data_IF_801337928649
#
_entry.id   IF_801337928649
#
_cell.length_a   1.000
_cell.length_b   1.000
_cell.length_c   1.000
_cell.angle_alpha   90.00
_cell.angle_beta   90.00
_cell.angle_gamma   90.00
#
_symmetry.space_group_name_H-M   'P 1'
#
loop_
_entity.id
_entity.type
_entity.pdbx_description
1 polymer ?
#
# COMPACT_ATOMS: atom_id res chain seq x y z
N UNK A 1 -17.62 4.72 11.15
CA UNK A 1 -17.35 4.75 9.68
C UNK A 1 -15.48 5.25 10.24
N UNK A 2 -14.69 4.10 9.69
CA UNK A 2 -13.44 4.49 10.08
C UNK A 2 -12.61 4.93 8.98
N UNK A 3 -11.65 5.39 8.79
CA UNK A 3 -10.95 6.33 7.84
C UNK A 3 -9.34 5.60 8.00
N UNK A 4 -8.92 5.61 7.14
CA UNK A 4 -7.69 4.63 6.49
C UNK A 4 -7.10 5.33 7.11
N UNK A 5 -6.06 4.72 8.61
CA UNK A 5 -5.14 5.55 9.76
C UNK A 5 -3.72 4.73 9.27
N UNK A 6 -4.33 3.64 8.53
CA UNK A 6 -2.75 2.80 8.74
C UNK A 6 -2.42 1.79 7.78
N UNK A 7 -1.83 0.73 7.67
CA UNK A 7 -1.48 -0.16 6.69
C UNK A 7 -2.55 -1.60 6.74
N UNK A 8 -2.70 -2.15 6.66
CA UNK A 8 -3.12 -3.28 6.51
C UNK A 8 -2.60 -4.21 6.53
N UNK A 9 -2.75 -5.55 7.60
CA UNK A 9 -1.85 -6.55 8.19
C UNK A 9 -1.64 -7.79 7.58
N UNK A 10 -3.55 -7.99 7.56
CA UNK A 10 -4.24 -9.25 6.50
C UNK A 10 -4.30 -8.88 5.07
N UNK A 11 -3.95 -7.62 4.61
CA UNK A 11 -4.48 -7.27 2.92
C UNK A 11 -2.63 -6.55 2.19
N UNK A 12 -1.68 -7.38 2.23
CA UNK A 12 -0.56 -7.56 2.34
C UNK A 12 -0.19 -9.03 1.16
N UNK A 13 0.80 -9.24 0.63
CA UNK A 13 2.14 -10.15 0.39
C UNK A 13 2.63 -10.38 1.91
N UNK A 14 2.79 -11.78 1.97
CA UNK A 14 4.16 -12.02 3.02
C UNK A 14 5.04 -11.68 3.18
N UNK A 15 5.67 -11.18 1.85
CA UNK A 15 7.49 -10.77 1.60
C UNK A 15 7.01 -9.08 2.32
N UNK A 16 6.44 -8.88 2.20
CA UNK A 16 6.25 -7.01 2.65
C UNK A 16 5.86 -7.11 4.56
N UNK A 17 7.02 -6.66 4.96
CA UNK A 17 6.99 -5.92 6.40
C UNK A 17 6.35 -4.74 6.82
N UNK A 18 5.73 -4.63 7.64
CA UNK A 18 5.50 -3.72 8.55
C UNK A 18 5.32 -3.24 9.89
N UNK A 19 6.09 -2.37 10.34
CA UNK A 19 6.59 -1.95 11.79
C UNK A 19 5.43 -2.18 12.70
N UNK A 20 5.19 -2.01 14.01
CA UNK A 20 4.47 -1.77 14.68
C UNK A 20 4.14 -0.23 14.87
N UNK A 21 4.26 0.47 14.34
CA UNK A 21 3.38 1.65 14.41
C UNK A 21 2.41 1.63 12.85
N UNK A 22 2.26 0.22 12.16
CA UNK A 22 1.26 0.38 11.09
C UNK A 22 1.80 1.16 9.82
N UNK A 23 2.63 1.79 10.16
CA UNK A 23 2.86 2.75 9.16
C UNK A 23 4.08 3.02 8.30
N UNK A 24 5.34 2.12 8.33
CA UNK A 24 6.57 1.71 7.49
C UNK A 24 6.30 0.49 7.02
N UNK A 25 6.19 0.09 5.84
CA UNK A 25 6.73 -0.65 4.86
C UNK A 25 7.75 -1.28 4.57
N UNK A 26 8.65 -2.18 4.92
CA UNK A 26 9.78 -2.58 3.99
C UNK A 26 9.69 -3.59 3.73
N UNK A 27 10.35 -3.43 2.68
CA UNK A 27 10.46 -5.36 1.24
C UNK A 27 11.86 -5.83 1.14
N UNK A 28 11.75 -6.74 1.58
CA UNK A 28 13.31 -7.64 1.66
C UNK A 28 13.11 -8.73 0.47
N UNK A 29 12.50 -8.30 -0.44
CA UNK A 29 12.51 -9.27 -2.03
C UNK A 29 12.34 -8.50 -2.86
N UNK A 30 12.89 -8.77 -4.33
CA UNK A 30 12.62 -8.34 -5.43
C UNK A 30 11.36 -8.85 -5.77
N UNK A 31 10.41 -9.17 -5.31
CA UNK A 31 9.34 -9.77 -5.92
C UNK A 31 8.13 -8.19 -6.00
N UNK A 32 7.00 -8.09 -7.03
CA UNK A 32 6.48 -7.34 -6.94
C UNK A 32 5.52 -7.65 -5.67
N UNK A 33 4.99 -6.36 -4.80
CA UNK A 33 4.12 -6.51 -3.37
C UNK A 33 3.56 -5.17 -3.11
N UNK A 34 1.59 -5.14 -3.24
CA UNK A 34 1.28 -3.83 -2.88
C UNK A 34 0.92 -3.87 -1.50
N UNK A 35 0.47 -3.00 -0.73
CA UNK A 35 -0.65 -2.82 0.33
C UNK A 35 -1.57 -1.48 0.54
N UNK A 36 -2.54 -2.50 1.37
CA UNK A 36 -3.52 -1.23 1.06
C UNK A 36 -4.04 -0.88 2.65
N UNK A 37 -4.39 0.22 2.75
CA UNK A 37 -4.92 0.50 3.95
C UNK A 37 -5.93 0.14 4.95
N UNK A 38 -6.01 -0.05 5.87
CA UNK A 38 -6.99 0.05 6.66
C UNK A 38 -8.22 -0.76 6.55
N UNK A 39 -8.66 0.76 5.96
CA UNK A 39 -10.18 1.17 5.70
C UNK A 39 -10.30 1.66 4.08
N UNK A 40 -11.42 1.65 3.42
CA UNK A 40 -10.85 2.63 2.25
C UNK A 40 -11.70 3.65 2.59
N UNK A 41 -11.27 4.36 1.32
CA UNK A 41 -11.72 5.96 1.43
C UNK A 41 -12.89 6.14 1.94
N UNK A 42 -13.62 6.56 2.64
CA UNK A 42 -15.29 7.10 2.82
C UNK A 42 -15.70 7.39 1.49
N UNK A 43 -16.90 7.34 1.00
CA UNK A 43 -17.52 8.39 -0.07
C UNK A 43 -17.79 9.84 0.22
N UNK A 44 -18.01 10.26 2.01
CA UNK A 44 -18.30 11.15 2.32
C UNK A 44 -17.24 12.07 2.48
N UNK A 45 -15.83 11.54 2.25
CA UNK A 45 -14.74 12.31 1.77
C UNK A 45 -15.14 12.59 0.58
N UNK A 46 -14.97 14.65 0.58
CA UNK A 46 -14.76 15.24 -0.45
C UNK A 46 -13.73 15.18 -1.21
N UNK A 47 -12.64 15.29 -0.24
CA UNK A 47 -11.19 15.51 -0.11
C UNK A 47 -10.73 14.72 0.73
N UNK A 48 -9.77 13.76 -0.29
CA UNK A 48 -8.48 13.20 0.79
C UNK A 48 -7.55 12.91 0.67
N UNK A 49 -6.45 13.34 1.52
CA UNK A 49 -5.36 13.57 1.27
C UNK A 49 -4.66 12.70 2.05
N UNK A 50 -3.39 12.35 1.62
CA UNK A 50 -2.22 11.27 2.04
C UNK A 50 -1.03 11.74 1.69
N UNK A 51 -0.11 11.55 2.44
CA UNK A 51 1.53 11.23 2.01
C UNK A 51 2.35 10.25 2.18
N UNK A 52 2.92 9.84 1.27
CA UNK A 52 4.04 9.09 1.56
C UNK A 52 5.49 9.63 1.69
N UNK A 53 6.30 9.45 3.17
CA UNK A 53 8.16 9.43 2.49
C UNK A 53 8.67 8.30 2.10
N UNK A 54 9.91 8.60 1.57
CA UNK A 54 10.27 7.41 0.45
C UNK A 54 11.22 7.41 1.43
N UNK A 55 11.69 6.73 2.58
CA UNK A 55 12.86 6.65 3.12
C UNK A 55 13.96 5.94 2.85
N UNK A 56 13.91 4.77 1.55
CA UNK A 56 15.00 4.08 0.93
C UNK A 56 14.72 3.75 -0.46
N UNK A 57 15.07 4.04 -1.41
CA UNK A 57 14.87 3.37 -2.50
C UNK A 57 14.69 2.07 -3.48
N UNK A 58 15.40 1.40 -2.32
CA UNK A 58 16.11 -0.18 -2.74
C UNK A 58 16.93 -0.40 -3.60
N UNK A 59 17.43 -1.31 -4.06
CA UNK A 59 18.43 -1.52 -5.79
C UNK A 59 17.25 -1.79 -6.65
N UNK A 60 17.02 -0.85 -7.74
CA UNK A 60 16.13 -0.98 -9.02
C UNK A 60 14.90 -0.98 -8.99
N UNK A 61 14.17 -0.70 -7.31
CA UNK A 61 12.85 -1.03 -7.08
C UNK A 61 11.85 0.12 -7.38
N UNK A 62 10.75 0.06 -8.54
CA UNK A 62 9.86 1.05 -8.74
C UNK A 62 8.85 1.33 -7.69
N UNK A 63 8.82 2.54 -6.94
CA UNK A 63 7.79 2.42 -5.91
C UNK A 63 6.59 3.00 -6.67
N UNK A 64 5.09 2.76 -5.92
CA UNK A 64 4.16 2.88 -7.21
C UNK A 64 2.91 3.39 -6.09
N UNK A 65 3.01 4.58 -6.25
CA UNK A 65 1.59 5.12 -4.76
C UNK A 65 0.43 5.56 -5.40
N UNK A 66 -0.59 5.25 -5.18
CA UNK A 66 -1.83 5.12 -5.70
C UNK A 66 -3.09 4.94 -5.18
N UNK A 67 -4.18 4.58 -5.42
CA UNK A 67 -5.71 4.17 -4.98
C UNK A 67 -5.72 2.76 -5.90
N UNK A 68 -6.33 1.56 -5.33
CA UNK A 68 -6.96 0.42 -5.85
C UNK A 68 -8.30 -0.34 -5.06
N UNK A 69 -8.73 -0.89 -6.51
CA UNK A 69 -9.82 -1.64 -5.61
C UNK A 69 -9.45 -2.73 -4.84
N UNK A 70 -10.85 -3.15 -3.98
CA UNK A 70 -10.55 -4.37 -3.62
C UNK A 70 -10.03 -5.37 -4.50
N UNK A 71 -10.64 -5.48 -5.47
CA UNK A 71 -10.25 -6.70 -6.41
C UNK A 71 -8.68 -6.86 -7.18
N UNK A 72 -7.92 -5.66 -6.97
CA UNK A 72 -6.98 -5.63 -7.64
C UNK A 72 -5.51 -6.49 -6.77
N UNK A 73 -4.63 -7.32 -7.28
CA UNK A 73 -4.07 -8.36 -6.93
C UNK A 73 -2.87 -8.16 -6.75
N UNK A 74 -2.64 -7.99 -5.18
CA UNK A 74 -1.78 -7.40 -4.36
C UNK A 74 -0.29 -7.80 -4.80
N UNK A 75 -0.06 -9.23 -5.81
CA UNK A 75 1.41 -10.20 -5.33
C UNK A 75 1.58 -9.72 -7.60
N UNK A 76 0.76 -9.11 -8.02
CA UNK A 76 1.18 -9.02 -9.21
C UNK A 76 0.61 -7.74 -9.80
N UNK A 77 1.96 -6.85 -10.98
CA UNK A 77 2.05 -5.92 -11.46
C UNK A 77 0.64 -5.60 -12.76
N UNK A 78 0.21 -6.34 -12.78
CA UNK A 78 -0.81 -6.93 -13.74
C UNK A 78 -1.82 -5.93 -13.11
N UNK A 79 -2.34 -4.92 -14.32
CA UNK A 79 -3.53 -4.21 -13.80
C UNK A 79 -2.88 -2.76 -13.64
N UNK A 80 -1.39 -2.34 -13.44
CA UNK A 80 -1.04 -1.32 -13.22
C UNK A 80 -1.18 -0.09 -13.90
N UNK A 81 -1.81 1.08 -13.79
CA UNK A 81 -1.94 2.42 -15.29
C UNK A 81 -3.48 1.98 -15.95
N UNK A 82 -4.20 0.28 -15.48
CA UNK A 82 -5.38 0.55 -16.23
C UNK A 82 -6.60 0.68 -15.83
#
# INVERSE_FOLDING_TARGET
MDLPTSWNLDDKPTHLNVDSSGLRVNQDSNQFGAIRANHPIPPQCKLFYFEVDIIGEGKNEHILIGLCEKSFNLNNANGLGK
#
